data_IF_053736323782
#
_entry.id   IF_053736323782
#
_cell.length_a   1.000
_cell.length_b   1.000
_cell.length_c   1.000
_cell.angle_alpha   90.00
_cell.angle_beta   90.00
_cell.angle_gamma   90.00
#
_symmetry.space_group_name_H-M   'P 1'
#
loop_
_entity.id
_entity.type
_entity.pdbx_description
1 polymer ?
#
# COMPACT_ATOMS: atom_id res chain seq x y z
N UNK A 1 28.54 -10.62 -24.28
CA UNK A 1 29.29 -12.25 -24.12
C UNK A 1 27.77 -13.26 -24.84
N UNK A 2 28.89 -14.23 -24.96
CA UNK A 2 28.06 -15.64 -25.93
C UNK A 2 27.21 -16.16 -25.03
N UNK A 3 25.82 -16.93 -25.24
CA UNK A 3 24.56 -17.25 -24.28
C UNK A 3 25.21 -18.82 -23.66
N UNK A 4 26.28 -19.34 -23.99
CA UNK A 4 27.09 -20.32 -22.90
C UNK A 4 27.61 -20.04 -21.96
N UNK A 5 28.22 -18.74 -21.90
CA UNK A 5 29.04 -17.92 -20.87
C UNK A 5 27.52 -17.48 -19.83
N UNK A 6 26.74 -17.03 -20.21
CA UNK A 6 25.64 -16.59 -19.54
C UNK A 6 25.17 -17.10 -19.23
N UNK A 7 24.73 -18.86 -19.43
CA UNK A 7 24.18 -19.76 -18.74
C UNK A 7 25.00 -20.20 -17.33
N UNK A 8 26.54 -20.00 -17.72
CA UNK A 8 27.45 -21.00 -16.78
C UNK A 8 27.49 -19.08 -15.46
N UNK A 9 27.16 -18.33 -15.77
CA UNK A 9 27.40 -16.73 -14.47
C UNK A 9 25.67 -16.96 -14.10
N UNK A 10 24.98 -16.90 -14.69
CA UNK A 10 23.94 -16.81 -14.17
C UNK A 10 22.95 -18.49 -13.69
N UNK A 11 23.71 -19.29 -13.52
CA UNK A 11 22.81 -20.84 -13.24
C UNK A 11 21.51 -20.99 -14.05
N UNK A 12 21.21 -20.06 -15.40
CA UNK A 12 19.78 -19.60 -15.83
C UNK A 12 20.10 -21.02 -17.06
N UNK A 13 18.80 -21.93 -17.39
CA UNK A 13 18.62 -22.64 -18.58
C UNK A 13 18.59 -21.37 -19.57
N UNK A 14 18.57 -22.24 -21.09
CA UNK A 14 18.79 -21.72 -22.05
C UNK A 14 17.20 -21.13 -22.48
N UNK A 15 16.60 -22.25 -22.08
CA UNK A 15 15.26 -21.54 -21.91
C UNK A 15 14.44 -20.46 -21.19
N UNK A 16 15.15 -20.65 -20.32
CA UNK A 16 14.84 -19.64 -19.13
C UNK A 16 15.21 -18.26 -19.53
N UNK A 17 16.48 -17.99 -19.93
CA UNK A 17 17.13 -17.20 -20.62
C UNK A 17 16.14 -16.11 -21.67
N UNK A 18 15.85 -17.20 -23.13
CA UNK A 18 15.07 -17.06 -24.20
C UNK A 18 13.53 -16.95 -23.57
N UNK A 19 12.86 -17.29 -22.58
CA UNK A 19 11.76 -16.54 -22.24
C UNK A 19 11.97 -15.73 -21.30
N UNK A 20 12.89 -14.52 -20.80
CA UNK A 20 12.52 -13.89 -20.25
C UNK A 20 13.44 -12.57 -21.52
N UNK A 21 13.60 -12.64 -22.59
CA UNK A 21 13.96 -11.94 -23.79
C UNK A 21 12.48 -11.93 -24.33
N UNK A 22 11.62 -13.10 -24.35
CA UNK A 22 10.94 -12.78 -25.15
C UNK A 22 9.65 -11.70 -24.09
N UNK A 23 9.45 -12.05 -22.64
CA UNK A 23 8.91 -11.20 -21.97
C UNK A 23 9.47 -9.76 -22.10
N UNK A 24 10.67 -9.22 -22.78
CA UNK A 24 11.03 -8.19 -22.40
C UNK A 24 11.94 -7.35 -21.58
N UNK A 25 12.61 -8.53 -20.64
CA UNK A 25 13.05 -8.45 -19.22
C UNK A 25 14.72 -8.04 -19.61
N UNK A 26 15.26 -8.67 -20.79
CA UNK A 26 16.36 -8.37 -21.44
C UNK A 26 16.32 -8.35 -22.64
N UNK A 27 16.98 -7.18 -23.37
CA UNK A 27 17.37 -7.12 -24.97
C UNK A 27 19.34 -6.90 -25.32
N UNK A 28 18.96 -8.44 -25.67
CA UNK A 28 20.64 -8.71 -25.96
C UNK A 28 20.53 -8.03 -27.58
N UNK A 29 21.65 -7.35 -27.73
CA UNK A 29 21.97 -7.28 -29.31
C UNK A 29 22.30 -8.63 -30.16
N UNK A 30 21.45 -8.33 -31.01
CA UNK A 30 21.43 -9.58 -32.64
C UNK A 30 22.38 -8.95 -33.75
N UNK A 31 23.58 -9.92 -34.07
CA UNK A 31 24.46 -9.49 -34.80
C UNK A 31 23.69 -10.02 -36.38
N UNK A 32 24.72 -9.39 -37.46
CA UNK A 32 24.30 -9.98 -38.56
C UNK A 32 24.13 -11.42 -38.94
N UNK A 33 24.26 -12.09 -37.98
CA UNK A 33 24.37 -13.75 -38.31
C UNK A 33 23.38 -13.91 -37.26
N UNK A 34 22.51 -13.55 -36.93
CA UNK A 34 21.59 -13.59 -35.55
C UNK A 34 21.77 -14.22 -34.52
N UNK A 35 23.31 -14.22 -34.05
CA UNK A 35 23.94 -14.79 -32.82
C UNK A 35 23.19 -13.41 -31.94
N UNK A 36 22.94 -14.13 -30.29
CA UNK A 36 22.63 -13.10 -29.47
C UNK A 36 24.41 -12.61 -28.73
N UNK A 37 24.47 -11.27 -28.53
CA UNK A 37 25.31 -11.30 -27.93
C UNK A 37 25.01 -10.30 -26.68
N UNK A 38 25.50 -10.52 -25.63
CA UNK A 38 24.59 -10.30 -23.99
C UNK A 38 25.41 -9.60 -23.54
N UNK A 39 25.18 -8.14 -23.30
CA UNK A 39 26.10 -7.23 -22.25
C UNK A 39 26.39 -7.06 -20.61
N UNK A 40 27.31 -6.71 -19.87
CA UNK A 40 27.55 -7.17 -18.96
C UNK A 40 26.06 -6.27 -18.05
N UNK A 41 25.46 -5.69 -18.20
CA UNK A 41 24.18 -5.15 -18.01
C UNK A 41 23.30 -6.45 -18.03
N UNK A 42 22.75 -6.75 -19.11
CA UNK A 42 21.90 -8.49 -19.30
C UNK A 42 22.29 -9.56 -18.38
N UNK A 43 23.66 -9.58 -18.21
CA UNK A 43 23.94 -10.87 -17.36
C UNK A 43 23.73 -9.79 -15.87
N UNK A 44 23.84 -9.15 -15.18
CA UNK A 44 23.58 -8.14 -14.22
C UNK A 44 21.99 -8.65 -14.02
N UNK A 45 21.15 -7.82 -15.04
CA UNK A 45 19.43 -8.20 -14.88
C UNK A 45 19.33 -9.59 -14.46
N UNK A 46 19.61 -10.81 -15.47
CA UNK A 46 19.45 -11.74 -15.31
C UNK A 46 19.72 -12.64 -14.36
N UNK A 47 21.09 -11.44 -13.56
CA UNK A 47 21.00 -12.67 -11.85
C UNK A 47 19.93 -11.82 -11.10
N UNK A 48 19.62 -10.68 -11.16
CA UNK A 48 18.72 -9.90 -10.49
C UNK A 48 17.66 -11.11 -10.60
N UNK A 49 16.69 -10.99 -11.89
CA UNK A 49 15.94 -12.26 -12.13
C UNK A 49 15.67 -13.25 -11.73
N UNK A 50 16.44 -14.10 -11.52
CA UNK A 50 16.77 -15.23 -10.74
C UNK A 50 16.88 -15.34 -9.20
N UNK A 51 17.28 -14.19 -8.58
CA UNK A 51 17.29 -13.81 -7.18
C UNK A 51 15.33 -13.85 -6.68
N UNK A 52 15.20 -13.06 -8.01
CA UNK A 52 13.60 -12.43 -7.39
C UNK A 52 12.89 -13.13 -7.36
N UNK A 53 13.08 -14.69 -8.71
CA UNK A 53 12.23 -15.65 -9.15
C UNK A 53 12.25 -16.60 -8.50
N UNK A 54 13.81 -17.04 -7.65
CA UNK A 54 13.54 -17.66 -6.21
C UNK A 54 12.91 -17.33 -5.25
N UNK A 55 12.70 -15.67 -5.03
CA UNK A 55 12.29 -14.87 -3.98
C UNK A 55 10.59 -15.39 -4.22
N UNK A 56 10.27 -15.94 -5.29
CA UNK A 56 8.60 -15.85 -5.93
C UNK A 56 7.73 -15.19 -6.60
N UNK A 57 8.82 -13.88 -6.89
CA UNK A 57 8.26 -12.64 -7.45
C UNK A 57 7.64 -13.09 -8.83
N UNK A 58 6.86 -12.28 -9.88
CA UNK A 58 6.06 -13.00 -10.92
C UNK A 58 6.76 -11.71 -11.54
N UNK A 59 6.38 -12.36 -13.15
CA UNK A 59 7.39 -11.88 -14.24
C UNK A 59 6.84 -10.11 -14.65
N UNK A 60 5.99 -10.06 -14.20
CA UNK A 60 5.36 -8.81 -13.95
C UNK A 60 5.77 -7.69 -12.79
N UNK A 61 5.76 -8.35 -11.80
CA UNK A 61 6.12 -7.95 -10.56
C UNK A 61 7.97 -7.69 -10.63
N UNK A 62 8.73 -8.26 -11.42
CA UNK A 62 10.25 -8.25 -11.77
C UNK A 62 10.26 -6.81 -12.70
N UNK A 63 9.07 -7.41 -14.26
CA UNK A 63 9.56 -5.80 -15.09
C UNK A 63 9.79 -4.82 -14.20
N UNK A 64 8.20 -4.43 -13.65
CA UNK A 64 7.82 -2.98 -12.88
C UNK A 64 9.29 -3.08 -11.89
N UNK A 65 9.72 -3.71 -11.06
CA UNK A 65 11.11 -3.32 -10.86
C UNK A 65 12.44 -3.45 -11.46
N UNK A 66 12.55 -4.15 -12.53
CA UNK A 66 14.07 -3.56 -13.41
C UNK A 66 13.39 -2.29 -14.30
N UNK A 67 11.93 -1.86 -14.34
CA UNK A 67 11.95 -0.42 -15.15
C UNK A 67 11.36 0.79 -14.33
N UNK A 68 11.14 0.42 -13.40
CA UNK A 68 11.76 1.73 -12.19
C UNK A 68 12.93 1.89 -11.47
N UNK A 69 14.23 1.67 -11.77
CA UNK A 69 15.15 1.70 -11.06
C UNK A 69 15.37 0.85 -9.74
N UNK A 70 14.33 -0.32 -9.20
CA UNK A 70 14.74 -1.03 -7.83
C UNK A 70 13.77 -0.45 -6.63
N UNK A 71 12.97 0.68 -7.17
CA UNK A 71 11.78 0.83 -6.16
C UNK A 71 10.58 0.38 -5.39
N UNK A 72 10.28 -0.78 -6.09
CA UNK A 72 9.44 -1.56 -5.85
C UNK A 72 9.70 -2.77 -4.88
N UNK A 73 10.54 -2.94 -4.07
CA UNK A 73 10.57 -3.53 -3.10
C UNK A 73 9.72 -3.71 -1.62
N UNK A 74 9.73 -2.66 -1.64
CA UNK A 74 9.71 -2.31 -0.14
C UNK A 74 7.58 -2.30 -0.44
N UNK A 75 7.37 -2.10 -1.65
CA UNK A 75 5.70 -1.89 -1.74
C UNK A 75 5.30 -3.18 -2.33
N UNK A 76 6.49 -4.20 -2.58
CA UNK A 76 5.70 -5.73 -3.09
C UNK A 76 5.80 -6.63 -1.99
N UNK A 77 6.99 -6.09 -0.54
CA UNK A 77 6.98 -7.17 0.67
C UNK A 77 5.72 -6.59 1.75
N UNK A 78 5.15 -5.48 1.12
CA UNK A 78 3.73 -4.99 1.95
C UNK A 78 2.49 -5.86 1.55
N UNK A 79 2.80 -5.77 0.13
CA UNK A 79 1.38 -6.70 -0.58
C UNK A 79 1.44 -8.25 0.01
N UNK A 80 2.54 -8.26 0.07
CA UNK A 80 2.46 -9.74 0.36
C UNK A 80 2.49 -10.14 1.77
N UNK A 81 2.69 -9.22 2.77
CA UNK A 81 2.63 -9.11 3.93
C UNK A 81 0.70 -9.34 3.90
N UNK A 82 0.15 -8.46 3.55
CA UNK A 82 -1.30 -8.47 3.63
C UNK A 82 -1.73 -9.65 2.79
N UNK A 83 -1.25 -10.37 1.79
CA UNK A 83 -2.00 -11.48 1.29
C UNK A 83 -1.55 -12.97 2.04
N UNK A 84 -0.67 -12.72 3.12
CA UNK A 84 -0.44 -13.70 4.21
C UNK A 84 -0.98 -13.57 5.33
N UNK A 85 -1.33 -12.40 5.75
CA UNK A 85 -2.85 -11.90 6.60
C UNK A 85 -4.11 -12.28 6.32
N UNK A 86 -4.65 -12.19 4.68
CA UNK A 86 -5.74 -12.97 4.08
C UNK A 86 -5.83 -14.56 4.20
N UNK A 87 -4.54 -15.25 3.63
CA UNK A 87 -4.73 -16.35 3.60
C UNK A 87 -4.25 -17.01 5.06
N UNK A 88 -4.54 -16.38 6.18
CA UNK A 88 -4.23 -17.14 7.55
C UNK A 88 -5.28 -16.68 7.97
N UNK A 89 -6.12 -15.64 7.90
CA UNK A 89 -7.56 -15.47 8.31
C UNK A 89 -8.60 -16.91 7.59
N UNK A 90 -8.42 -16.60 6.14
CA UNK A 90 -9.17 -17.70 5.50
C UNK A 90 -8.81 -19.17 6.18
N UNK A 91 -7.72 -19.57 6.60
CA UNK A 91 -7.29 -21.15 7.31
C UNK A 91 -7.97 -20.43 8.73
N UNK A 92 -7.95 -20.05 9.50
CA UNK A 92 -8.78 -19.69 10.50
C UNK A 92 -10.27 -19.88 10.03
N UNK A 93 -10.94 -19.68 9.23
CA UNK A 93 -11.82 -20.02 9.05
C UNK A 93 -12.21 -21.20 8.79
N UNK A 94 -11.63 -22.06 7.90
CA UNK A 94 -11.07 -23.62 7.64
C UNK A 94 -11.16 -24.15 8.79
N UNK A 95 -10.52 -23.89 10.20
CA UNK A 95 -10.22 -24.76 11.02
C UNK A 95 -11.51 -24.16 11.99
N UNK A 96 -12.19 -23.04 12.02
CA UNK A 96 -13.47 -23.38 12.81
C UNK A 96 -14.68 -24.16 12.09
N UNK A 97 -14.87 -23.69 10.25
CA UNK A 97 -15.43 -25.31 9.77
C UNK A 97 -15.65 -26.31 10.19
N UNK A 98 -14.26 -27.06 10.37
CA UNK A 98 -13.83 -28.33 10.82
C UNK A 98 -14.64 -28.41 12.14
N UNK A 99 -14.32 -27.66 12.92
CA UNK A 99 -14.79 -27.81 14.51
C UNK A 99 -16.46 -27.83 14.71
N UNK A 100 -17.20 -26.69 13.99
CA UNK A 100 -18.28 -26.41 13.82
C UNK A 100 -19.11 -26.93 12.65
N UNK A 101 -18.87 -27.78 11.94
CA UNK A 101 -19.41 -27.62 10.71
C UNK A 101 -20.93 -26.98 9.87
N UNK A 102 -20.52 -25.74 10.57
CA UNK A 102 -21.57 -24.28 10.25
C UNK A 102 -21.17 -23.94 8.96
N UNK A 103 -21.52 -23.75 7.63
CA UNK A 103 -21.34 -23.78 6.16
C UNK A 103 -21.90 -22.32 6.23
N UNK A 104 -22.90 -22.03 7.20
CA UNK A 104 -23.53 -20.56 6.58
C UNK A 104 -22.76 -19.50 7.40
N UNK A 105 -22.90 -19.21 8.60
CA UNK A 105 -21.80 -18.50 9.52
C UNK A 105 -20.50 -18.35 8.72
N UNK A 106 -19.72 -19.31 8.02
CA UNK A 106 -18.26 -19.39 7.84
C UNK A 106 -18.11 -18.50 6.45
N UNK A 107 -19.78 -18.96 5.50
CA UNK A 107 -20.11 -18.38 4.19
C UNK A 107 -19.74 -17.07 4.19
N UNK A 108 -20.57 -16.78 5.25
CA UNK A 108 -21.09 -15.00 5.79
C UNK A 108 -19.96 -14.44 6.01
N UNK A 109 -19.04 -14.65 6.82
CA UNK A 109 -17.83 -14.43 7.32
C UNK A 109 -16.60 -14.48 5.85
N UNK A 110 -16.80 -15.13 5.55
CA UNK A 110 -15.73 -15.20 3.64
C UNK A 110 -16.00 -14.13 3.11
N UNK A 111 -17.34 -13.97 2.87
CA UNK A 111 -18.00 -13.04 1.70
C UNK A 111 -17.38 -11.53 2.72
N UNK A 112 -17.71 -11.30 3.75
CA UNK A 112 -17.57 -10.07 4.59
C UNK A 112 -15.39 -10.04 4.11
N UNK A 113 -14.94 -10.99 4.50
CA UNK A 113 -13.53 -11.00 4.40
C UNK A 113 -13.34 -10.90 2.41
N UNK A 114 -14.01 -10.79 1.58
CA UNK A 114 -13.89 -10.60 0.49
C UNK A 114 -14.30 -9.12 0.12
N UNK A 115 -15.23 -8.48 0.84
CA UNK A 115 -15.98 -7.44 0.45
C UNK A 115 -14.35 -6.24 1.05
N UNK A 116 -14.19 -6.05 2.59
CA UNK A 116 -12.40 -5.88 2.84
C UNK A 116 -11.17 -5.73 1.90
N UNK A 117 -11.17 -7.40 1.31
CA UNK A 117 -10.00 -7.44 -0.15
C UNK A 117 -10.39 -6.64 -0.92
N UNK A 118 -11.87 -6.29 -1.84
CA UNK A 118 -11.72 -5.27 -2.67
C UNK A 118 -11.58 -3.85 -2.66
N UNK A 119 -11.99 -3.40 -0.84
CA UNK A 119 -11.75 -2.19 -0.55
C UNK A 119 -10.13 -1.56 -0.79
N UNK A 120 -9.37 -2.92 -0.38
CA UNK A 120 -8.34 -2.36 -0.27
C UNK A 120 -7.67 -2.39 -1.33
N UNK A 121 -7.90 -3.26 -2.43
CA UNK A 121 -7.60 -3.23 -3.71
C UNK A 121 -7.91 -2.27 -4.67
N UNK A 122 -9.03 -1.73 -4.32
CA UNK A 122 -9.58 -0.44 -5.29
C UNK A 122 -8.69 0.95 -4.52
N UNK A 123 -8.19 1.04 -3.01
CA UNK A 123 -8.19 2.06 -3.02
C UNK A 123 -6.25 2.12 -2.89
N UNK A 124 -5.91 1.22 -3.48
CA UNK A 124 -4.65 0.55 -4.00
C UNK A 124 -4.14 0.92 -5.27
N UNK A 125 -5.22 0.67 -6.19
CA UNK A 125 -5.57 0.82 -7.45
C UNK A 125 -5.61 2.44 -7.62
N UNK A 126 -5.80 3.23 -7.31
CA UNK A 126 -6.30 4.68 -6.83
C UNK A 126 -4.89 5.78 -6.46
N UNK A 127 -4.54 4.63 -5.58
CA UNK A 127 -3.01 5.12 -4.40
C UNK A 127 -2.34 4.24 -4.88
N UNK A 128 -1.48 4.05 -5.47
CA UNK A 128 -0.29 2.87 -5.59
C UNK A 128 0.69 3.38 -5.07
N UNK A 129 1.60 2.12 -4.29
CA UNK A 129 2.98 2.59 -3.45
C UNK A 129 2.20 2.73 -2.06
N UNK A 130 3.59 2.98 -1.39
CA UNK A 130 3.01 3.60 -0.04
C UNK A 130 1.97 4.36 0.32
N UNK A 131 1.51 5.52 -0.15
CA UNK A 131 0.77 6.75 -0.15
C UNK A 131 -0.87 5.49 -0.09
N UNK A 132 -1.16 4.67 -0.65
CA UNK A 132 -2.55 3.73 -0.92
C UNK A 132 -2.21 2.93 0.70
N UNK A 133 -1.04 2.39 0.55
CA UNK A 133 -1.02 1.38 1.92
C UNK A 133 -1.10 2.39 2.66
N UNK A 134 -0.95 3.61 3.24
CA UNK A 134 -1.14 4.16 4.00
C UNK A 134 -2.85 4.48 4.53
N UNK A 135 -3.20 4.78 3.63
CA UNK A 135 -4.79 4.94 3.65
C UNK A 135 -5.54 3.87 4.03
N UNK A 136 -5.35 3.00 3.42
CA UNK A 136 -5.54 1.12 3.34
C UNK A 136 -5.94 0.83 4.97
N UNK A 137 -4.08 1.27 5.57
CA UNK A 137 -3.72 0.96 7.16
C UNK A 137 -4.98 1.90 8.12
N UNK A 138 -4.75 2.97 7.45
CA UNK A 138 -6.34 3.79 8.31
C UNK A 138 -7.40 3.62 8.07
N UNK A 139 -7.91 2.47 7.63
CA UNK A 139 -8.87 2.07 7.78
C UNK A 139 -9.20 0.71 8.57
N UNK A 140 -8.03 -0.45 8.51
CA UNK A 140 -8.11 -1.61 8.63
C UNK A 140 -8.67 -2.18 9.60
N UNK A 141 -7.77 -0.74 11.35
CA UNK A 141 -8.84 -1.51 12.27
C UNK A 141 -10.59 -1.29 12.36
N UNK A 142 -10.84 -1.09 11.51
CA UNK A 142 -12.27 -0.45 11.83
C UNK A 142 -12.90 -1.16 10.51
N UNK A 143 -12.18 -1.73 9.49
CA UNK A 143 -13.26 -2.25 8.83
C UNK A 143 -12.86 -4.40 9.07
N UNK A 144 -12.64 -4.40 10.39
CA UNK A 144 -12.15 -5.76 10.90
C UNK A 144 -14.34 -6.09 11.43
N UNK A 145 -15.35 -5.41 11.55
CA UNK A 145 -16.76 -5.65 11.82
C UNK A 145 -16.97 -6.40 11.06
N UNK A 146 -18.49 -7.27 10.80
CA UNK A 146 -18.87 -7.74 10.19
C UNK A 146 -19.65 -6.38 9.64
N UNK A 147 -20.20 -6.83 8.23
CA UNK A 147 -20.96 -6.04 7.85
C UNK A 147 -22.79 -6.24 7.94
N UNK A 148 -23.64 -5.58 8.49
CA UNK A 148 -24.73 -5.66 8.33
C UNK A 148 -25.67 -5.72 7.24
N UNK A 149 -26.53 -6.09 6.95
CA UNK A 149 -27.44 -6.30 5.93
C UNK A 149 -27.99 -4.39 5.63
N UNK A 150 -27.70 -3.85 6.60
CA UNK A 150 -28.22 -2.30 6.42
C UNK A 150 -27.21 -1.60 6.02
N UNK A 151 -25.65 -1.91 5.89
CA UNK A 151 -24.82 -1.18 5.89
C UNK A 151 -24.37 -1.83 3.94
N UNK A 152 -24.85 -2.74 3.96
CA UNK A 152 -24.32 -2.76 2.16
C UNK A 152 -24.98 -1.98 1.32
N UNK A 153 -25.83 -1.11 0.97
CA UNK A 153 -26.14 -0.16 0.15
C UNK A 153 -24.66 0.71 0.47
N UNK A 154 -24.89 1.18 1.63
CA UNK A 154 -22.90 2.35 1.75
C UNK A 154 -21.93 1.76 0.99
N UNK A 155 -21.90 0.67 1.54
CA UNK A 155 -20.74 -0.10 0.84
C UNK A 155 -20.86 -0.40 -0.64
N UNK A 156 -21.55 -0.50 -1.28
CA UNK A 156 -22.24 -0.90 -2.74
C UNK A 156 -21.50 0.36 -3.30
N UNK A 157 -22.03 1.73 -2.66
CA UNK A 157 -21.69 3.01 -3.27
C UNK A 157 -20.51 3.39 -3.35
N UNK A 158 -20.18 2.86 -2.26
CA UNK A 158 -18.42 3.44 -1.75
C UNK A 158 -17.84 2.33 -2.64
N UNK A 159 -18.11 1.77 -3.33
CA UNK A 159 -17.44 0.94 -4.34
C UNK A 159 -17.38 1.61 -5.47
N UNK A 160 -18.43 1.83 -6.36
CA UNK A 160 -19.13 2.66 -7.42
C UNK A 160 -18.31 3.89 -7.12
N UNK A 161 -18.19 4.77 -6.23
CA UNK A 161 -17.28 5.96 -6.00
C UNK A 161 -16.00 5.52 -6.32
N UNK A 162 -15.08 4.80 -5.31
CA UNK A 162 -14.01 4.37 -5.48
C UNK A 162 -13.58 3.86 -7.47
N UNK A 163 -14.43 3.45 -7.61
CA UNK A 163 -14.48 2.49 -9.49
C UNK A 163 -14.54 4.17 -10.28
N UNK A 164 -15.37 5.60 -9.60
CA UNK A 164 -15.55 6.70 -10.52
C UNK A 164 -13.59 7.47 -10.44
N UNK A 165 -13.07 7.26 -9.55
CA UNK A 165 -12.18 8.10 -9.01
C UNK A 165 -11.65 8.26 -10.76
N UNK A 166 -10.55 9.30 -10.92
CA UNK A 166 -9.70 9.44 -11.69
C UNK A 166 -8.19 8.71 -11.54
N UNK A 167 -7.70 8.39 -12.37
CA UNK A 167 -6.34 7.80 -12.13
C UNK A 167 -5.55 8.73 -11.88
N UNK A 168 -4.81 8.23 -10.13
CA UNK A 168 -3.78 9.37 -9.56
C UNK A 168 -2.32 8.89 -9.74
N UNK A 169 -1.79 9.78 -10.38
CA UNK A 169 -0.24 9.26 -11.11
C UNK A 169 0.68 10.03 -9.82
N UNK A 170 1.82 9.40 -9.56
CA UNK A 170 3.33 9.88 -9.41
C UNK A 170 3.90 9.89 -10.40
N UNK A 171 4.43 11.35 -10.32
CA UNK A 171 5.73 11.01 -11.17
C UNK A 171 6.66 10.16 -11.03
N UNK A 172 8.01 9.77 -11.98
CA UNK A 172 8.87 8.84 -11.21
C UNK A 172 9.91 9.29 -10.24
N UNK A 173 9.87 10.65 -10.50
CA UNK A 173 10.82 11.05 -9.18
C UNK A 173 10.16 11.06 -7.69
N UNK A 174 8.54 11.40 -7.96
CA UNK A 174 7.93 11.06 -6.66
C UNK A 174 7.90 9.59 -5.80
N UNK A 175 7.98 8.82 -7.25
CA UNK A 175 7.90 7.29 -7.02
C UNK A 175 9.35 6.45 -6.25
N UNK A 176 10.56 6.84 -6.84
CA UNK A 176 11.66 7.03 -6.05
C UNK A 176 12.08 7.80 -5.10
N UNK A 177 11.22 8.95 -4.92
CA UNK A 177 11.46 9.27 -3.23
C UNK A 177 10.67 8.74 -2.44
N UNK A 178 9.54 8.24 -2.47
CA UNK A 178 8.68 7.45 -1.84
C UNK A 178 9.01 6.25 -1.17
N UNK A 179 9.84 5.49 -1.98
CA UNK A 179 10.15 4.18 -1.93
C UNK A 179 11.73 4.40 -0.96
N UNK A 180 12.05 5.23 -1.68
CA UNK A 180 13.38 5.39 -0.53
C UNK A 180 12.98 6.02 0.53
N UNK A 181 11.99 6.70 1.25
CA UNK A 181 11.84 7.14 2.59
C UNK A 181 11.33 6.05 3.11
N UNK A 182 10.73 5.18 2.60
CA UNK A 182 9.88 4.02 2.80
C UNK A 182 10.27 2.71 2.62
N UNK A 183 11.86 2.33 2.39
CA UNK A 183 12.43 1.07 2.17
C UNK A 183 12.30 0.69 3.56
N UNK A 184 12.78 1.09 4.63
CA UNK A 184 12.77 0.27 5.72
C UNK A 184 10.88 -0.31 6.34
N UNK A 185 10.35 0.70 6.29
CA UNK A 185 8.96 0.46 6.83
C UNK A 185 8.21 -0.51 6.21
N UNK A 186 7.68 -1.66 6.74
CA UNK A 186 6.66 -2.78 6.57
C UNK A 186 5.44 -2.63 7.09
N UNK A 187 4.27 -3.52 7.05
CA UNK A 187 3.05 -3.49 7.23
C UNK A 187 2.97 -3.37 8.86
N UNK A 188 3.68 -3.92 9.57
CA UNK A 188 3.84 -3.82 11.22
C UNK A 188 4.32 -2.27 11.82
N UNK A 189 5.47 -1.68 10.99
CA UNK A 189 5.37 -0.29 11.14
C UNK A 189 4.44 0.57 11.12
N UNK A 190 3.79 0.61 9.82
CA UNK A 190 2.70 1.32 9.56
C UNK A 190 1.28 0.79 10.53
N UNK A 191 0.80 -0.17 10.83
CA UNK A 191 0.03 -0.36 12.01
C UNK A 191 0.58 0.20 13.36
N UNK A 192 1.80 -0.17 13.70
CA UNK A 192 1.84 0.96 14.98
C UNK A 192 1.89 2.22 15.04
N UNK A 193 2.56 3.01 13.74
CA UNK A 193 1.94 4.46 13.39
C UNK A 193 0.36 4.24 13.82
N UNK A 194 -0.23 4.03 13.14
CA UNK A 194 -1.94 4.46 12.87
C UNK A 194 -2.24 3.87 14.40
N UNK A 195 -2.01 2.91 14.82
CA UNK A 195 -2.48 2.56 16.48
C UNK A 195 -2.03 3.73 17.16
N UNK A 196 -0.92 4.17 17.39
CA UNK A 196 -0.55 5.49 18.42
C UNK A 196 -1.26 6.34 17.62
N UNK A 197 -1.77 7.26 16.58
CA UNK A 197 -2.68 7.68 16.18
C UNK A 197 -4.14 7.75 16.44
N UNK A 198 -4.85 6.55 16.81
CA UNK A 198 -5.93 6.11 17.30
C UNK A 198 -5.68 5.85 19.27
N UNK A 199 -4.96 5.52 19.28
CA UNK A 199 -4.64 6.18 21.11
C UNK A 199 -4.65 7.39 20.92
N UNK A 200 -3.50 8.53 20.49
CA UNK A 200 -3.43 9.61 20.83
C UNK A 200 -5.34 10.38 20.13
N UNK A 201 -5.91 10.02 19.83
CA UNK A 201 -7.20 10.55 19.42
C UNK A 201 -8.30 10.32 20.94
N UNK A 202 -7.89 8.97 20.84
CA UNK A 202 -8.83 8.65 22.11
C UNK A 202 -8.43 8.86 23.70
N UNK A 203 -7.57 8.71 23.62
CA UNK A 203 -6.60 9.58 25.33
C UNK A 203 -5.78 10.72 24.76
N UNK A 204 -7.09 12.07 24.16
CA UNK A 204 -6.28 13.32 24.30
C UNK A 204 -5.35 13.98 24.99
N UNK A 205 -6.30 14.33 25.92
CA UNK A 205 -5.46 14.90 27.66
C UNK A 205 -4.11 14.22 27.83
N UNK A 206 -3.93 13.55 27.83
CA UNK A 206 -3.15 12.28 28.60
C UNK A 206 -1.96 12.26 27.40
N UNK A 207 -2.08 11.88 26.10
CA UNK A 207 -0.70 12.53 25.37
C UNK A 207 -0.65 13.49 24.76
N UNK A 208 -1.11 14.48 24.65
CA UNK A 208 -0.73 15.86 24.63
C UNK A 208 0.09 16.61 25.88
N UNK A 209 -0.29 15.77 26.89
CA UNK A 209 0.48 16.35 27.70
C UNK A 209 2.03 15.35 27.93
N UNK A 210 1.54 14.45 27.64
CA UNK A 210 3.34 13.31 27.34
C UNK A 210 4.31 13.95 26.59
N UNK A 211 3.26 14.87 25.47
CA UNK A 211 4.52 14.90 23.63
C UNK A 211 3.94 16.23 23.42
N UNK A 212 4.01 17.05 24.25
CA UNK A 212 3.63 18.37 24.25
C UNK A 212 4.78 19.26 23.57
N UNK A 213 6.28 18.90 23.71
CA UNK A 213 7.56 19.58 23.42
C UNK A 213 7.80 18.57 21.90
N UNK A 214 7.51 17.91 21.54
CA UNK A 214 7.27 16.81 20.27
C UNK A 214 6.20 17.82 19.35
N UNK A 215 4.88 17.29 19.61
CA UNK A 215 4.04 18.38 19.06
C UNK A 215 4.56 20.00 18.24
N UNK A 216 5.28 20.55 19.70
CA UNK A 216 5.68 22.09 19.37
C UNK A 216 6.63 21.94 18.38
N UNK A 217 7.73 20.88 18.30
CA UNK A 217 8.66 20.96 18.09
C UNK A 217 8.54 20.11 16.25
N UNK A 218 7.35 19.80 16.23
CA UNK A 218 6.95 19.19 14.96
C UNK A 218 6.29 20.56 13.77
N UNK A 219 5.49 21.37 14.74
CA UNK A 219 4.97 22.15 13.93
C UNK A 219 5.60 23.51 13.60
N UNK A 220 6.61 23.63 14.28
CA UNK A 220 8.32 24.48 14.17
C UNK A 220 8.83 23.84 13.09
N UNK A 221 9.13 22.91 12.75
CA UNK A 221 9.28 21.98 11.53
C UNK A 221 8.73 22.45 10.37
N UNK A 222 7.38 22.33 10.62
CA UNK A 222 6.35 22.91 9.56
C UNK A 222 6.19 23.79 8.98
N UNK A 223 6.63 24.42 10.10
CA UNK A 223 7.26 26.22 9.56
C UNK A 223 8.12 26.41 8.86
N UNK A 224 9.00 25.35 9.17
CA UNK A 224 10.35 25.72 8.19
C UNK A 224 10.45 26.09 6.47
N UNK A 225 11.27 26.30 6.20
CA UNK A 225 11.61 26.80 4.80
C UNK A 225 12.42 25.22 4.22
N UNK A 226 12.41 24.62 5.19
CA UNK A 226 13.62 22.86 4.83
C UNK A 226 11.89 22.07 4.81
N UNK A 227 10.98 22.59 4.90
CA UNK A 227 9.90 21.56 5.23
C UNK A 227 8.92 22.05 3.91
N UNK A 228 8.79 23.56 3.57
CA UNK A 228 7.83 24.03 2.57
C UNK A 228 8.22 23.97 1.31
N UNK A 229 9.84 23.55 1.08
CA UNK A 229 10.11 23.42 0.21
C UNK A 229 10.49 21.61 -0.17
N UNK A 230 10.08 20.82 0.80
CA UNK A 230 10.53 19.24 1.26
C UNK A 230 9.72 18.95 -0.51
N UNK A 231 10.22 17.75 -1.17
CA UNK A 231 9.40 16.74 -1.56
C UNK A 231 8.34 16.08 -0.92
N UNK A 232 8.78 15.78 0.34
CA UNK A 232 7.03 15.28 1.21
C UNK A 232 5.63 16.11 1.24
N UNK A 233 6.57 17.95 1.50
CA UNK A 233 5.39 18.75 0.92
C UNK A 233 4.79 18.71 -0.24
N UNK A 234 5.21 18.74 -1.12
CA UNK A 234 4.88 18.37 -3.05
C UNK A 234 3.41 17.10 -2.84
N UNK A 235 4.21 16.32 -2.36
CA UNK A 235 3.75 15.12 -2.27
C UNK A 235 2.22 15.03 -1.81
N UNK A 236 2.64 15.52 -0.51
CA UNK A 236 1.24 15.57 0.70
C UNK A 236 0.50 16.70 0.30
N UNK A 237 0.75 17.84 -0.73
CA UNK A 237 -0.31 18.83 -1.21
C UNK A 237 -0.81 18.02 -2.47
N UNK A 238 -0.50 17.60 -3.25
CA UNK A 238 -0.47 17.29 -4.47
C UNK A 238 -1.91 15.63 -4.34
N UNK A 239 -1.45 14.80 -2.92
CA UNK A 239 -3.00 14.08 -2.27
C UNK A 239 -3.85 15.32 -2.01
N UNK A 240 -3.69 15.53 -0.88
CA UNK A 240 -4.50 16.57 -0.96
C UNK A 240 -5.64 16.80 -1.73
N UNK A 241 -4.98 17.58 -2.54
CA UNK A 241 -5.50 18.78 -3.70
C UNK A 241 -6.15 17.47 -4.43
N UNK A 242 -5.86 16.23 -4.68
CA UNK A 242 -6.42 15.36 -5.64
C UNK A 242 -8.10 14.76 -4.45
N UNK A 243 -7.61 14.73 -3.59
CA UNK A 243 -9.15 14.40 -2.85
C UNK A 243 -9.52 15.32 -2.83
N UNK A 244 -9.57 16.44 -2.28
CA UNK A 244 -10.66 17.97 -2.51
C UNK A 244 -11.12 18.08 -3.68
N UNK A 245 -10.89 18.21 -5.06
CA UNK A 245 -10.95 18.00 -6.19
C UNK A 245 -12.04 17.04 -6.56
N UNK A 246 -11.59 15.84 -5.59
CA UNK A 246 -12.78 14.86 -6.54
C UNK A 246 -13.66 14.46 -5.14
N UNK A 247 -13.96 15.44 -4.05
CA UNK A 247 -14.73 15.50 -3.03
C UNK A 247 -14.71 14.42 -2.01
N UNK A 248 -13.50 13.57 -1.81
CA UNK A 248 -13.00 12.41 -1.02
C UNK A 248 -13.86 12.53 0.17
N UNK A 249 -13.36 13.54 0.95
CA UNK A 249 -14.17 14.37 2.23
C UNK A 249 -15.64 14.09 2.19
N UNK A 250 -16.19 14.30 1.36
CA UNK A 250 -17.64 14.41 1.40
C UNK A 250 -18.32 13.32 1.16
N UNK A 251 -17.75 12.51 -0.05
CA UNK A 251 -18.80 11.02 -0.21
C UNK A 251 -17.90 10.03 0.49
N UNK A 252 -16.78 9.92 0.17
CA UNK A 252 -16.48 8.45 0.98
C UNK A 252 -16.28 8.70 2.17
N UNK A 253 -15.70 9.62 3.33
CA UNK A 253 -16.06 9.75 4.90
C UNK A 253 -17.08 9.18 4.90
N UNK A 254 -18.10 9.75 5.05
CA UNK A 254 -19.17 9.52 5.06
C UNK A 254 -20.13 8.35 4.72
N UNK A 255 -19.26 7.53 3.52
CA UNK A 255 -19.99 6.19 3.54
C UNK A 255 -18.81 5.11 4.37
N UNK A 256 -17.87 5.39 4.69
CA UNK A 256 -16.78 4.68 5.87
C UNK A 256 -17.69 4.89 7.11
N UNK A 257 -17.92 5.74 7.54
CA UNK A 257 -18.83 5.93 8.91
C UNK A 257 -19.97 4.96 8.70
N UNK A 258 -20.69 5.06 7.33
CA UNK A 258 -21.99 4.48 7.57
C UNK A 258 -21.59 2.87 7.70
N UNK A 259 -20.55 2.43 7.01
CA UNK A 259 -20.33 1.24 6.95
C UNK A 259 -19.24 0.32 7.90
N UNK A 260 -18.69 1.45 8.80
CA UNK A 260 -17.58 1.04 9.89
C UNK A 260 -18.53 1.91 10.89
N UNK A 261 -19.01 1.04 12.05
CA UNK A 261 -19.51 2.03 13.25
C UNK A 261 -18.59 2.38 14.09
N UNK A 262 -17.43 1.47 14.40
CA UNK A 262 -15.95 1.90 15.41
C UNK A 262 -15.35 2.91 14.23
N UNK A 263 -15.42 2.95 13.58
CA UNK A 263 -14.68 4.29 12.51
C UNK A 263 -15.75 5.84 12.83
N UNK A 264 -17.05 5.51 12.74
CA UNK A 264 -17.72 6.91 12.95
C UNK A 264 -17.61 6.90 14.85
N UNK A 265 -16.75 6.03 15.33
CA UNK A 265 -17.10 6.64 16.69
C UNK A 265 -15.57 7.15 16.83
N UNK A 266 -14.58 6.73 16.59
CA UNK A 266 -13.19 7.70 15.96
C UNK A 266 -13.17 8.72 15.23
N UNK A 267 -14.07 8.76 14.08
CA UNK A 267 -14.05 10.25 13.64
C UNK A 267 -15.05 11.30 14.33
N UNK A 268 -15.93 11.03 15.21
CA UNK A 268 -16.11 11.87 16.03
C UNK A 268 -14.94 12.09 16.92
N UNK A 269 -14.60 11.36 17.69
CA UNK A 269 -13.22 11.35 19.06
C UNK A 269 -12.28 12.85 18.32
N UNK A 270 -12.08 11.59 16.76
CA UNK A 270 -10.78 12.68 16.33
C UNK A 270 -11.12 14.32 16.20
N UNK A 271 -12.60 14.42 15.69
CA UNK A 271 -13.05 15.80 15.75
C UNK A 271 -12.87 16.36 17.05
N UNK A 272 -13.40 16.12 18.21
CA UNK A 272 -13.28 16.53 19.56
C UNK A 272 -12.14 17.20 19.87
N UNK A 273 -11.19 16.04 19.67
CA UNK A 273 -9.65 16.14 20.05
C UNK A 273 -9.41 17.37 19.16
N UNK A 274 -9.37 17.62 17.82
CA UNK A 274 -8.72 18.35 16.39
C UNK A 274 -9.69 19.88 16.96
N UNK A 275 -10.95 19.74 17.48
CA UNK A 275 -11.50 21.03 18.18
C UNK A 275 -10.25 21.60 19.60
N UNK A 276 -10.25 20.59 20.19
CA UNK A 276 -9.00 21.09 21.34
C UNK A 276 -8.26 21.37 20.86
N UNK A 277 -7.33 20.83 20.29
CA UNK A 277 -6.38 21.27 19.83
C UNK A 277 -6.16 22.59 18.99
N UNK A 278 -6.88 23.02 18.04
CA UNK A 278 -7.26 24.63 17.63
C UNK A 278 -7.33 25.27 18.98
N UNK A 279 -8.30 25.32 19.60
CA UNK A 279 -8.46 26.35 20.57
C UNK A 279 -7.34 26.12 21.90
N UNK A 280 -6.66 25.44 21.78
CA UNK A 280 -5.39 25.67 23.07
C UNK A 280 -4.44 26.48 22.26
N UNK A 281 -3.87 26.09 20.67
CA UNK A 281 -3.36 27.20 20.13
C UNK A 281 -3.80 28.53 19.25
N UNK A 282 -4.79 28.81 19.85
CA UNK A 282 -5.29 30.33 19.64
C UNK A 282 -4.89 30.99 21.10
N UNK A 283 -4.58 30.51 22.51
CA UNK A 283 -4.17 30.66 23.31
C UNK A 283 -2.74 31.37 23.83
#
# INVERSE_FOLDING_TARGET
MKRSEVEKITGLTRKAILYYEDKGLIRPHKGKNNYRSYSQDDVKKLLKISIYRKLGLSISEIKNILDSREEDLGSILRDRQYRLELEEAKKNLLERLIKSQDLEEVSKELEDLKKKETIYERLTRVFPGYFGQIFFISYKPFLGDKLGEDQEPAFNELIKILDSLPEFNFTEEEKAYIERITRDFDLEDLEAVNQGKIQAVYNYEDWMEDNRDKVKAYEDFKESEDYKSSQVKKISDKIRTYMVENNYYDLVIPLIRKISPSYDEYYKKLLEANEKFLSERNK
#
